data_IF_952452861044
#
_entry.id   IF_952452861044
#
_cell.length_a   1.000
_cell.length_b   1.000
_cell.length_c   1.000
_cell.angle_alpha   90.00
_cell.angle_beta   90.00
_cell.angle_gamma   90.00
#
_symmetry.space_group_name_H-M   'P 1'
#
loop_
_entity.id
_entity.type
_entity.pdbx_description
1 polymer ?
#
# COMPACT_ATOMS: atom_id res chain seq x y z
N UNK A 1 -53.29 7.54 -15.98
CA UNK A 1 -52.98 6.58 -15.08
C UNK A 1 -52.63 5.39 -15.85
N UNK A 2 -51.65 5.64 -16.46
CA UNK A 2 -50.83 3.87 -17.03
C UNK A 2 -50.70 3.14 -15.23
N UNK A 3 -51.40 2.03 -15.38
CA UNK A 3 -50.79 1.03 -14.47
C UNK A 3 -49.90 0.39 -14.79
N UNK A 4 -48.78 0.71 -14.35
CA UNK A 4 -47.82 -0.30 -15.17
C UNK A 4 -48.13 -1.73 -14.34
N UNK A 5 -47.91 -2.74 -15.76
CA UNK A 5 -48.28 -4.02 -15.42
C UNK A 5 -46.95 -4.70 -13.99
N UNK A 6 -47.84 -5.19 -12.64
CA UNK A 6 -47.16 -5.86 -11.56
C UNK A 6 -46.25 -6.22 -11.62
N UNK A 7 -45.75 -7.39 -13.05
CA UNK A 7 -45.12 -8.14 -13.34
C UNK A 7 -43.27 -7.37 -13.72
N UNK A 8 -44.02 -6.16 -13.95
CA UNK A 8 -42.51 -5.37 -14.13
C UNK A 8 -41.80 -4.44 -13.36
N UNK A 9 -42.77 -4.34 -12.03
CA UNK A 9 -42.29 -3.87 -10.82
C UNK A 9 -41.23 -4.69 -10.46
N UNK A 10 -40.95 -5.87 -9.87
CA UNK A 10 -39.45 -6.49 -9.73
C UNK A 10 -38.51 -5.91 -10.78
N UNK A 11 -38.58 -6.50 -12.09
CA UNK A 11 -37.40 -5.90 -12.91
C UNK A 11 -36.64 -4.41 -12.74
N UNK A 12 -37.98 -3.36 -12.82
CA UNK A 12 -37.68 -2.29 -12.80
C UNK A 12 -36.87 -1.74 -11.43
N UNK A 13 -37.18 -2.56 -10.06
CA UNK A 13 -36.48 -2.58 -9.11
C UNK A 13 -34.59 -3.12 -9.04
N UNK A 14 -34.70 -4.44 -9.72
CA UNK A 14 -33.49 -4.83 -9.90
C UNK A 14 -32.48 -3.94 -10.61
N UNK A 15 -33.59 -3.20 -12.01
CA UNK A 15 -32.41 -2.12 -12.80
C UNK A 15 -31.98 -0.98 -11.62
N UNK A 16 -32.98 -0.56 -10.84
CA UNK A 16 -32.73 0.47 -10.05
C UNK A 16 -31.67 0.28 -9.46
N UNK A 17 -31.88 -1.00 -8.45
CA UNK A 17 -30.55 -1.42 -7.73
C UNK A 17 -29.33 -1.53 -8.24
N UNK A 18 -29.43 -2.32 -9.53
CA UNK A 18 -28.07 -2.00 -10.62
C UNK A 18 -27.33 -0.55 -10.90
N UNK A 19 -28.53 0.33 -11.62
CA UNK A 19 -27.99 1.56 -11.85
C UNK A 19 -27.36 2.21 -10.64
N UNK A 20 -27.87 1.84 -9.12
CA UNK A 20 -26.98 2.68 -7.98
C UNK A 20 -25.79 1.97 -7.49
N UNK A 21 -25.88 0.54 -8.11
CA UNK A 21 -23.94 -0.02 -7.54
C UNK A 21 -23.30 0.55 -8.56
N UNK A 22 -24.26 0.76 -10.08
CA UNK A 22 -23.04 1.23 -11.26
C UNK A 22 -22.38 2.81 -10.50
N UNK A 23 -23.43 3.87 -10.46
CA UNK A 23 -23.20 4.88 -9.97
C UNK A 23 -22.29 4.94 -8.54
N UNK A 24 -22.43 4.41 -7.38
CA UNK A 24 -21.45 4.18 -6.48
C UNK A 24 -20.11 3.58 -6.85
N UNK A 25 -19.99 2.88 -8.14
CA UNK A 25 -18.95 2.22 -8.55
C UNK A 25 -17.93 3.25 -9.29
N UNK A 26 -18.78 4.19 -10.29
CA UNK A 26 -18.06 5.16 -10.68
C UNK A 26 -17.53 6.29 -9.65
N UNK A 27 -18.29 6.94 -9.06
CA UNK A 27 -18.25 7.97 -8.14
C UNK A 27 -17.01 7.46 -7.20
N UNK A 28 -16.87 5.89 -6.73
CA UNK A 28 -15.40 5.73 -6.00
C UNK A 28 -14.27 5.75 -7.10
N UNK A 29 -14.44 5.46 -8.18
CA UNK A 29 -13.66 5.39 -9.36
C UNK A 29 -13.23 6.96 -9.75
N UNK A 30 -13.75 7.89 -9.85
CA UNK A 30 -13.64 9.35 -9.99
C UNK A 30 -12.97 9.69 -8.60
N UNK A 31 -13.53 9.61 -7.57
CA UNK A 31 -12.98 9.71 -6.15
C UNK A 31 -11.36 9.14 -6.22
N UNK A 32 -11.05 8.26 -6.02
CA UNK A 32 -10.05 7.37 -6.76
C UNK A 32 -8.59 7.86 -7.41
N UNK A 33 -9.34 8.46 -8.83
CA UNK A 33 -8.61 9.08 -10.01
C UNK A 33 -8.18 9.94 -9.26
N UNK A 34 -9.05 11.29 -8.75
CA UNK A 34 -8.57 12.33 -8.37
C UNK A 34 -7.35 12.01 -7.28
N UNK A 35 -7.89 11.15 -6.27
CA UNK A 35 -6.51 10.99 -4.96
C UNK A 35 -5.25 10.27 -6.03
N UNK A 36 -5.50 9.68 -6.33
CA UNK A 36 -4.23 9.57 -7.46
C UNK A 36 -3.02 10.59 -8.06
N UNK A 37 -3.91 11.07 -8.81
CA UNK A 37 -3.38 12.31 -9.49
C UNK A 37 -3.30 13.67 -8.41
N UNK A 38 -3.99 13.28 -7.14
CA UNK A 38 -2.85 14.51 -6.23
C UNK A 38 -2.14 13.79 -5.61
N UNK A 39 -1.63 12.75 -5.36
CA UNK A 39 -1.01 12.32 -4.79
C UNK A 39 0.68 11.88 -5.54
N UNK A 40 0.05 12.12 -6.79
CA UNK A 40 1.45 12.05 -7.77
C UNK A 40 1.61 13.33 -8.41
N UNK A 41 0.43 14.46 -8.07
CA UNK A 41 1.18 15.91 -8.82
C UNK A 41 2.23 16.45 -7.57
N UNK A 42 2.01 16.28 -6.26
CA UNK A 42 2.53 16.98 -5.24
C UNK A 42 4.12 16.57 -5.51
N UNK A 43 4.64 14.94 -5.41
CA UNK A 43 5.95 14.85 -5.53
C UNK A 43 7.08 15.87 -6.88
N UNK A 44 5.84 15.39 -7.99
CA UNK A 44 6.32 16.05 -9.08
C UNK A 44 6.67 17.54 -8.98
N UNK A 45 5.74 18.38 -8.96
CA UNK A 45 5.88 20.07 -8.38
C UNK A 45 7.19 19.90 -7.58
N UNK A 46 7.47 19.32 -6.69
CA UNK A 46 8.86 19.58 -5.77
C UNK A 46 9.94 19.21 -6.71
N UNK A 47 9.97 18.47 -7.45
CA UNK A 47 10.75 17.66 -8.25
C UNK A 47 11.40 18.47 -9.39
N UNK A 48 10.28 19.27 -10.24
CA UNK A 48 10.42 20.19 -10.99
C UNK A 48 11.09 21.46 -9.93
N UNK A 49 10.42 22.02 -8.86
CA UNK A 49 10.64 22.99 -8.48
C UNK A 49 12.60 22.96 -8.16
N UNK A 50 12.39 22.25 -7.17
CA UNK A 50 14.18 21.76 -6.33
C UNK A 50 15.03 21.83 -8.06
N UNK A 51 14.52 21.18 -8.93
CA UNK A 51 15.34 20.63 -10.08
C UNK A 51 15.62 22.34 -10.84
N UNK A 52 14.45 23.07 -11.12
CA UNK A 52 14.89 24.39 -11.19
C UNK A 52 15.87 25.57 -10.63
N UNK A 53 15.11 25.05 -9.33
CA UNK A 53 16.23 26.30 -8.17
C UNK A 53 17.76 25.79 -8.97
N UNK A 54 17.96 24.40 -8.84
CA UNK A 54 19.38 24.15 -8.71
C UNK A 54 20.13 24.47 -10.04
N UNK A 55 19.38 24.53 -11.46
CA UNK A 55 19.43 25.13 -12.44
C UNK A 55 20.09 26.56 -12.54
N UNK A 56 18.98 27.44 -11.73
CA UNK A 56 19.07 29.26 -11.92
C UNK A 56 20.42 29.42 -11.17
N UNK A 57 21.20 28.70 -10.00
CA UNK A 57 22.60 29.13 -9.64
C UNK A 57 23.85 28.44 -9.82
N UNK A 58 25.16 28.74 -9.88
CA UNK A 58 25.83 27.97 -9.86
C UNK A 58 26.08 27.32 -8.57
N UNK A 59 26.22 25.81 -8.04
CA UNK A 59 26.38 24.92 -7.11
C UNK A 59 27.54 24.50 -7.19
N UNK A 60 28.03 24.26 -5.97
CA UNK A 60 29.20 23.47 -6.03
C UNK A 60 28.47 22.14 -6.25
N UNK A 61 29.79 20.68 -6.15
CA UNK A 61 29.40 19.46 -6.53
C UNK A 61 28.73 18.90 -5.42
N UNK A 62 28.82 19.60 -4.58
CA UNK A 62 27.84 18.65 -3.10
C UNK A 62 26.73 19.13 -2.71
N UNK A 63 26.77 20.64 -3.29
CA UNK A 63 25.31 21.06 -3.25
C UNK A 63 24.73 20.38 -4.09
N UNK A 64 25.05 19.95 -5.60
CA UNK A 64 24.22 19.34 -6.27
C UNK A 64 23.87 17.96 -6.12
N UNK A 65 24.94 17.10 -4.94
CA UNK A 65 24.65 15.91 -4.65
C UNK A 65 23.56 15.60 -3.85
N UNK A 66 23.37 16.71 -3.09
CA UNK A 66 22.14 16.72 -2.33
C UNK A 66 21.20 17.21 -2.94
N UNK A 67 20.58 17.58 -3.82
CA UNK A 67 19.48 17.69 -4.82
C UNK A 67 19.73 17.01 -5.21
N UNK A 68 20.07 15.85 -5.72
CA UNK A 68 19.55 15.07 -6.95
C UNK A 68 19.69 13.64 -5.70
N UNK A 69 20.08 13.80 -4.74
CA UNK A 69 19.91 12.83 -3.38
C UNK A 69 18.35 12.91 -3.09
N UNK A 70 17.88 14.17 -2.56
CA UNK A 70 16.74 14.56 -2.00
C UNK A 70 15.70 14.11 -3.59
N UNK A 71 15.96 14.83 -4.72
CA UNK A 71 15.43 14.09 -6.05
C UNK A 71 15.07 12.41 -6.47
N UNK A 72 15.92 11.60 -5.68
CA UNK A 72 16.40 10.10 -5.62
C UNK A 72 15.12 10.02 -5.20
N UNK A 73 15.02 10.21 -3.46
CA UNK A 73 14.10 9.70 -2.97
C UNK A 73 12.85 10.15 -3.34
N UNK A 74 12.38 11.47 -3.73
CA UNK A 74 10.78 11.62 -3.87
C UNK A 74 10.62 10.94 -5.63
N UNK A 75 11.32 10.71 -6.53
CA UNK A 75 10.97 9.55 -7.71
C UNK A 75 11.08 8.20 -7.00
N UNK A 76 11.58 7.59 -6.02
CA UNK A 76 11.55 6.51 -5.40
C UNK A 76 9.92 6.38 -4.80
N UNK A 77 9.69 6.93 -4.26
CA UNK A 77 8.06 7.53 -3.83
C UNK A 77 6.90 7.51 -4.42
N UNK A 78 7.12 8.42 -5.79
CA UNK A 78 6.37 8.25 -6.78
C UNK A 78 6.21 6.82 -7.66
N UNK A 79 7.21 6.26 -7.88
CA UNK A 79 7.43 4.88 -8.19
C UNK A 79 6.98 3.83 -7.45
N UNK A 80 6.87 4.23 -5.91
CA UNK A 80 6.05 3.19 -4.84
C UNK A 80 4.68 3.81 -5.54
N UNK A 81 4.20 4.67 -5.45
CA UNK A 81 2.79 5.11 -5.94
C UNK A 81 2.30 4.34 -7.10
N UNK A 82 2.76 4.84 -8.41
CA UNK A 82 2.26 4.20 -9.23
C UNK A 82 2.26 2.28 -9.02
N UNK A 83 3.75 1.78 -9.01
CA UNK A 83 3.43 0.35 -8.35
C UNK A 83 2.27 -0.06 -7.44
N UNK A 84 1.51 0.96 -6.51
CA UNK A 84 0.48 -0.04 -5.78
C UNK A 84 -1.14 0.17 -6.37
N UNK A 85 -0.51 1.37 -7.44
CA UNK A 85 -1.54 2.07 -8.25
C UNK A 85 -1.85 0.46 -9.11
N UNK A 86 -0.97 0.13 -9.65
CA UNK A 86 -0.66 -1.11 -10.64
C UNK A 86 -1.15 -2.54 -10.14
N UNK A 87 -1.15 -2.47 -8.70
CA UNK A 87 -1.29 -3.96 -8.20
C UNK A 87 -2.83 -3.54 -7.57
N UNK A 88 -3.27 -2.28 -6.85
CA UNK A 88 -4.98 -2.00 -6.98
C UNK A 88 -5.57 -2.55 -8.28
N UNK A 89 -5.05 -2.28 -9.57
CA UNK A 89 -5.65 -2.31 -10.35
C UNK A 89 -5.95 -4.02 -11.20
N UNK A 90 -4.93 -4.46 -10.89
CA UNK A 90 -5.00 -6.23 -11.17
C UNK A 90 -5.75 -6.75 -10.08
N UNK A 91 -5.80 -6.41 -8.74
CA UNK A 91 -6.50 -6.95 -7.73
C UNK A 91 -8.14 -6.83 -8.03
N UNK A 92 -8.68 -5.71 -8.78
CA UNK A 92 -9.85 -5.35 -8.69
C UNK A 92 -10.51 -6.04 -9.98
N UNK A 93 -10.01 -6.62 -10.81
CA UNK A 93 -9.78 -7.57 -12.19
C UNK A 93 -9.81 -9.13 -11.60
N UNK A 94 -9.71 -9.11 -10.56
CA UNK A 94 -9.75 -10.74 -10.12
C UNK A 94 -8.78 -11.80 -10.21
N UNK A 95 -7.46 -10.88 -10.20
CA UNK A 95 -6.28 -11.95 -10.53
C UNK A 95 -6.18 -12.48 -9.79
N UNK A 96 -6.48 -14.04 -9.97
CA UNK A 96 -6.12 -15.51 -9.52
C UNK A 96 -5.13 -15.45 -8.83
N UNK A 97 -4.76 -15.41 -7.54
CA UNK A 97 -3.50 -15.27 -6.74
C UNK A 97 -2.75 -16.68 -7.59
N UNK A 98 -1.39 -16.71 -7.32
CA UNK A 98 -0.45 -17.39 -7.98
C UNK A 98 -0.22 -18.26 -6.67
N UNK A 99 -0.85 -19.15 -5.95
CA UNK A 99 -0.43 -19.82 -5.11
C UNK A 99 0.78 -20.90 -5.37
N UNK A 100 2.23 -20.81 -4.44
CA UNK A 100 3.20 -21.48 -5.03
C UNK A 100 3.41 -22.04 -3.35
N UNK A 101 3.95 -23.19 -2.88
CA UNK A 101 4.23 -23.94 -2.15
C UNK A 101 5.24 -23.10 -1.17
N UNK A 102 5.45 -22.53 0.08
CA UNK A 102 6.09 -21.48 0.65
C UNK A 102 6.08 -22.63 2.03
N UNK A 103 7.71 -22.53 2.23
CA UNK A 103 8.09 -23.59 3.61
C UNK A 103 8.38 -22.92 4.81
N UNK A 104 8.03 -20.98 4.66
CA UNK A 104 8.60 -20.59 5.73
C UNK A 104 8.14 -19.23 5.40
N UNK A 105 6.76 -18.95 6.25
CA UNK A 105 6.18 -17.60 6.08
C UNK A 105 7.40 -16.58 7.27
N UNK A 106 8.34 -17.05 8.27
CA UNK A 106 8.56 -16.53 9.08
C UNK A 106 10.11 -15.69 7.72
N UNK A 107 10.67 -16.73 7.14
CA UNK A 107 11.59 -16.53 6.06
C UNK A 107 11.41 -15.52 5.49
N UNK A 108 10.00 -15.55 4.43
CA UNK A 108 9.58 -14.47 4.00
C UNK A 108 9.88 -13.07 4.21
N UNK A 109 8.86 -12.99 5.92
CA UNK A 109 8.51 -11.64 6.70
C UNK A 109 10.17 -11.52 6.69
N UNK A 110 11.36 -12.47 7.28
CA UNK A 110 12.62 -11.50 7.15
C UNK A 110 13.39 -10.90 6.13
N UNK A 111 13.06 -11.78 4.88
CA UNK A 111 13.14 -11.01 3.40
C UNK A 111 12.99 -9.90 3.16
N UNK A 112 11.56 -9.46 4.02
CA UNK A 112 11.45 -8.30 3.53
C UNK A 112 11.53 -7.20 4.70
N UNK A 113 12.30 -7.82 5.63
CA UNK A 113 12.83 -7.00 7.36
C UNK A 113 14.39 -6.33 6.67
N UNK A 114 15.05 -7.53 5.63
CA UNK A 114 16.00 -6.90 5.55
C UNK A 114 16.29 -6.03 4.33
N UNK A 115 15.38 -5.80 3.69
CA UNK A 115 15.27 -4.69 2.11
C UNK A 115 14.71 -3.58 3.21
N UNK A 116 13.83 -3.44 4.26
CA UNK A 116 13.54 -2.19 5.20
C UNK A 116 14.53 -1.81 6.56
N UNK A 117 16.09 -2.69 6.57
CA UNK A 117 16.38 -2.77 7.66
C UNK A 117 17.38 -1.26 7.78
N UNK A 118 17.92 -0.67 6.53
CA UNK A 118 18.29 0.65 6.70
C UNK A 118 17.05 1.54 7.42
N UNK A 119 16.19 1.46 6.46
CA UNK A 119 15.21 2.48 7.32
C UNK A 119 14.50 2.40 9.19
N UNK A 120 14.80 0.99 9.14
CA UNK A 120 14.06 0.91 10.73
C UNK A 120 15.01 1.33 11.72
N UNK A 121 16.72 0.89 10.91
CA UNK A 121 17.46 1.57 11.77
C UNK A 121 17.72 2.90 12.20
N UNK A 122 17.45 3.56 11.29
CA UNK A 122 17.56 4.95 11.13
C UNK A 122 16.05 5.56 11.74
N UNK A 123 14.98 5.12 11.99
CA UNK A 123 14.28 5.12 12.62
C UNK A 123 14.35 5.20 13.82
N UNK A 124 15.15 4.50 14.85
CA UNK A 124 15.69 3.63 15.85
C UNK A 124 14.79 2.54 16.12
N UNK A 125 14.16 1.45 15.58
CA UNK A 125 13.64 0.61 15.81
C UNK A 125 13.90 -0.71 15.41
N UNK A 126 13.49 -1.52 16.47
CA UNK A 126 14.10 -2.76 16.27
C UNK A 126 12.89 -3.82 15.42
N UNK A 127 13.28 -4.69 14.94
CA UNK A 127 12.41 -5.74 14.42
C UNK A 127 12.62 -7.11 14.95
N UNK A 128 10.76 -8.05 15.21
CA UNK A 128 11.10 -9.42 15.68
C UNK A 128 9.61 -10.02 14.74
N UNK A 129 10.75 -11.50 14.24
CA UNK A 129 9.62 -12.20 13.88
C UNK A 129 8.90 -13.34 14.93
N UNK A 130 7.44 -13.56 15.06
CA UNK A 130 7.62 -14.33 15.97
C UNK A 130 6.22 -15.39 15.50
N UNK A 131 6.67 -16.79 15.60
CA UNK A 131 5.64 -17.69 14.90
C UNK A 131 6.26 -18.43 13.10
N UNK A 132 5.99 -19.25 13.16
CA UNK A 132 5.86 -19.22 11.59
C UNK A 132 5.20 -20.57 10.87
N UNK A 133 4.66 -21.01 9.81
CA UNK A 133 3.58 -21.46 9.04
C UNK A 133 4.32 -21.84 7.28
N UNK A 134 3.91 -22.79 7.04
CA UNK A 134 3.85 -23.83 5.69
C UNK A 134 2.75 -23.13 5.40
N UNK A 135 2.85 -23.39 3.79
CA UNK A 135 1.46 -23.47 3.09
C UNK A 135 1.85 -23.38 1.40
N UNK A 136 0.45 -22.95 0.74
CA UNK A 136 0.48 -22.50 -0.86
C UNK A 136 -0.02 -20.83 -0.35
N UNK A 137 1.15 -20.41 -1.04
CA UNK A 137 0.96 -18.34 -1.07
C UNK A 137 1.28 -17.75 -1.78
N UNK A 138 0.80 -16.71 -2.52
CA UNK A 138 1.05 -15.83 -3.48
C UNK A 138 2.32 -14.99 -2.87
N UNK A 139 3.13 -15.67 -2.55
CA UNK A 139 4.46 -14.79 -2.30
C UNK A 139 4.64 -13.42 -2.51
N UNK A 140 4.76 -12.88 -4.01
CA UNK A 140 4.96 -11.69 -4.44
C UNK A 140 4.20 -10.85 -3.89
N UNK A 141 2.58 -10.67 -4.08
CA UNK A 141 1.60 -10.52 -2.95
C UNK A 141 1.83 -10.26 -1.09
N UNK A 142 1.98 -11.34 -1.00
CA UNK A 142 2.17 -11.27 0.45
C UNK A 142 3.53 -10.27 0.56
N UNK A 143 4.68 -10.31 0.52
CA UNK A 143 5.74 -9.60 0.36
C UNK A 143 5.28 -8.39 0.50
N UNK A 144 4.70 -7.54 -0.68
CA UNK A 144 4.63 -6.29 -0.88
C UNK A 144 3.15 -6.04 0.43
N UNK A 145 2.60 -6.75 0.85
CA UNK A 145 1.47 -6.23 1.76
C UNK A 145 2.33 -6.39 3.01
N UNK A 146 3.58 -7.60 3.37
CA UNK A 146 3.88 -7.22 4.57
C UNK A 146 4.84 -5.74 4.59
N UNK A 147 5.83 -5.07 3.18
CA UNK A 147 6.30 -4.17 2.81
C UNK A 147 5.75 -2.82 2.87
N UNK A 148 4.33 -3.00 2.67
CA UNK A 148 3.16 -1.70 3.02
C UNK A 148 3.19 -1.68 4.78
N UNK A 149 2.66 -2.60 5.15
CA UNK A 149 2.78 -2.55 6.58
C UNK A 149 3.85 -2.62 7.16
N UNK A 150 4.64 -2.88 7.08
CA UNK A 150 6.16 -2.53 7.55
C UNK A 150 6.45 -1.40 7.63
N UNK A 151 6.48 -0.50 6.08
CA UNK A 151 6.50 0.76 6.08
C UNK A 151 5.88 1.39 6.73
N UNK A 152 4.13 1.48 6.75
CA UNK A 152 3.47 2.15 7.81
C UNK A 152 3.92 2.10 9.38
N UNK A 153 4.28 0.98 9.82
CA UNK A 153 5.07 0.63 11.37
C UNK A 153 6.04 1.32 11.35
N UNK A 154 7.21 1.22 10.36
CA UNK A 154 8.35 2.65 10.77
C UNK A 154 7.85 3.74 10.85
N UNK A 155 6.92 4.40 9.81
CA UNK A 155 6.50 5.81 9.85
C UNK A 155 6.06 6.24 11.30
N UNK A 156 5.17 5.16 11.51
CA UNK A 156 4.11 5.86 12.73
C UNK A 156 4.42 4.98 14.23
N UNK A 157 5.50 4.24 14.70
CA UNK A 157 5.93 3.57 14.96
C UNK A 157 7.02 4.59 16.36
N UNK A 158 6.71 4.23 17.68
CA UNK A 158 7.33 5.33 18.46
C UNK A 158 8.64 4.97 18.27
N UNK A 159 10.11 5.27 18.24
CA UNK A 159 11.01 5.75 18.36
C UNK A 159 12.14 4.89 19.76
N UNK A 160 12.52 3.54 19.52
CA UNK A 160 13.07 3.07 20.36
C UNK A 160 11.85 1.75 20.63
N UNK A 161 10.64 1.42 20.18
CA UNK A 161 10.10 0.31 19.61
C UNK A 161 10.11 -0.73 19.06
N UNK A 162 9.49 -1.67 19.17
CA UNK A 162 9.82 -2.84 18.72
C UNK A 162 8.72 -3.21 17.21
N UNK A 163 8.89 -3.40 16.12
CA UNK A 163 7.92 -3.60 15.00
C UNK A 163 7.80 -5.34 14.95
N UNK A 164 6.58 -5.49 15.30
CA UNK A 164 6.78 -7.36 15.38
C UNK A 164 5.81 -7.92 14.58
N UNK A 165 6.17 -8.85 13.79
CA UNK A 165 5.12 -9.82 12.65
C UNK A 165 5.14 -11.05 13.33
N UNK A 166 3.77 -11.51 13.88
CA UNK A 166 3.16 -12.25 14.56
C UNK A 166 2.54 -13.32 13.04
N UNK A 167 3.06 -14.77 13.11
CA UNK A 167 2.55 -15.71 11.93
C UNK A 167 1.92 -16.56 13.35
N UNK A 168 0.57 -16.72 12.91
CA UNK A 168 -0.16 -17.78 13.26
C UNK A 168 -0.69 -19.17 12.44
N UNK A 169 -0.59 -20.03 12.79
CA UNK A 169 -1.61 -20.96 11.96
C UNK A 169 -2.62 -21.23 12.06
N UNK A 170 -3.82 -20.87 12.02
CA UNK A 170 -5.10 -21.31 12.56
C UNK A 170 -6.04 -22.36 12.01
N UNK A 171 -7.49 -22.98 12.66
CA UNK A 171 -7.87 -24.04 11.84
C UNK A 171 -8.64 -24.01 10.26
N UNK A 172 -8.40 -24.88 9.89
CA UNK A 172 -8.65 -25.19 8.67
C UNK A 172 -8.02 -24.80 7.62
N UNK A 173 -6.62 -24.61 7.87
CA UNK A 173 -5.52 -24.47 6.84
C UNK A 173 -5.84 -22.76 6.66
N UNK A 174 -6.41 -22.28 7.63
CA UNK A 174 -5.92 -20.55 7.37
C UNK A 174 -4.43 -20.06 8.14
N UNK A 175 -3.76 -18.73 7.72
CA UNK A 175 -2.62 -18.71 8.48
C UNK A 175 -3.06 -17.14 8.76
N UNK A 176 -2.63 -16.12 10.15
CA UNK A 176 -3.15 -15.15 10.75
C UNK A 176 -2.09 -14.74 10.38
N UNK A 177 -1.46 -13.29 9.97
CA UNK A 177 -0.64 -12.64 9.38
C UNK A 177 -0.40 -11.31 10.17
N UNK A 178 0.46 -10.66 11.58
CA UNK A 178 -0.45 -9.78 12.32
C UNK A 178 0.90 -9.03 11.72
N UNK A 179 1.07 -7.81 11.74
CA UNK A 179 1.78 -6.40 11.85
C UNK A 179 1.72 -5.52 13.19
N UNK A 180 2.23 -5.77 14.46
CA UNK A 180 2.24 -5.04 15.39
C UNK A 180 3.14 -4.08 15.79
N UNK A 181 3.11 -2.59 16.16
CA UNK A 181 3.93 -1.56 16.14
C UNK A 181 3.36 -0.62 17.37
N UNK A 182 4.29 -0.03 18.36
CA UNK A 182 3.52 1.04 18.98
C UNK A 182 3.97 2.51 18.33
N UNK A 183 2.44 2.95 18.29
CA UNK A 183 2.91 4.54 18.07
C UNK A 183 1.17 5.08 18.60
N UNK A 184 1.49 6.33 18.27
CA UNK A 184 0.25 7.23 18.31
C UNK A 184 -0.91 6.27 17.63
N UNK A 185 -2.32 6.82 18.63
CA UNK A 185 -3.40 5.96 18.52
C UNK A 185 -3.75 6.76 17.11
N UNK A 186 -4.19 5.95 15.86
CA UNK A 186 -5.12 6.17 14.89
C UNK A 186 -6.62 6.71 15.29
N UNK A 187 -7.12 7.60 14.82
CA UNK A 187 -8.21 8.61 15.30
C UNK A 187 -9.35 7.93 14.43
N UNK A 188 -10.45 7.36 14.69
CA UNK A 188 -11.37 6.94 14.05
C UNK A 188 -12.07 7.33 12.59
N UNK A 189 -11.40 8.53 12.58
CA UNK A 189 -11.84 9.07 10.93
C UNK A 189 -10.80 9.13 10.00
N UNK A 190 -9.98 7.85 10.16
CA UNK A 190 -9.01 8.25 9.13
C UNK A 190 -8.97 6.52 8.69
#
# INVERSE_FOLDING_TARGET
GSAQPEELEPLIAQFNELLGRLELAYEQLEGFNADVAHELCTPLATLIGSTELALRKARDADELREVLGSNLEELQRVAGIVHDMLFLSQADRGASARRVPTASLAALAQQVFNYHEAALVDAGLTLEVVGDAEGSFDTPLLQRALSNLIGNATRYAQRGSTVRVEITAEAAGEVLLKVVNRGATIEPDH
#
